data_IF_012397232624
#
_entry.id   IF_012397232624
#
_cell.length_a   1.000
_cell.length_b   1.000
_cell.length_c   1.000
_cell.angle_alpha   90.00
_cell.angle_beta   90.00
_cell.angle_gamma   90.00
#
_symmetry.space_group_name_H-M   'P 1'
#
loop_
_entity.id
_entity.type
_entity.pdbx_description
1 polymer ?
#
# COMPACT_ATOMS: atom_id res chain seq x y z
N UNK A 1 -25.57 -8.19 15.55
CA UNK A 1 -24.03 -7.79 16.20
C UNK A 1 -24.55 -6.44 16.42
N UNK A 2 -23.97 -5.61 17.66
CA UNK A 2 -24.01 -3.91 17.58
C UNK A 2 -23.44 -3.41 16.98
N UNK A 3 -23.54 -2.38 15.71
CA UNK A 3 -22.56 -1.60 14.95
C UNK A 3 -21.97 -0.71 16.16
N UNK A 4 -20.67 -0.51 15.70
CA UNK A 4 -19.82 0.32 16.39
C UNK A 4 -20.35 1.88 16.56
N UNK A 5 -20.05 2.55 18.03
CA UNK A 5 -20.43 3.77 18.08
C UNK A 5 -19.74 4.89 16.94
N UNK A 6 -18.63 4.49 16.17
CA UNK A 6 -18.15 5.53 15.40
C UNK A 6 -18.73 5.55 14.24
N UNK A 7 -19.56 4.66 13.85
CA UNK A 7 -20.06 4.45 12.30
C UNK A 7 -21.05 5.33 12.10
N UNK A 8 -21.70 6.21 13.27
CA UNK A 8 -22.83 7.14 12.83
C UNK A 8 -21.73 8.70 12.89
N UNK A 9 -20.74 8.96 12.50
CA UNK A 9 -20.12 9.89 12.54
C UNK A 9 -19.32 9.77 11.37
N UNK A 10 -19.63 8.91 10.42
CA UNK A 10 -19.17 8.68 8.94
C UNK A 10 -19.91 9.63 8.24
N UNK A 11 -18.77 10.10 7.13
CA UNK A 11 -19.06 11.20 6.19
C UNK A 11 -19.24 10.29 5.11
N UNK A 12 -20.41 10.05 3.84
CA UNK A 12 -20.22 9.11 2.44
C UNK A 12 -19.17 10.03 1.73
N UNK A 13 -18.44 9.08 0.93
CA UNK A 13 -17.03 9.21 0.05
C UNK A 13 -17.54 8.32 -0.97
N UNK A 14 -18.10 9.52 -1.84
CA UNK A 14 -18.30 9.38 -3.41
C UNK A 14 -17.42 9.02 -4.59
N UNK A 15 -17.29 8.26 -4.88
CA UNK A 15 -16.40 7.83 -5.98
C UNK A 15 -15.24 7.30 -5.77
N UNK A 16 -15.34 6.21 -4.91
CA UNK A 16 -13.96 5.51 -3.89
C UNK A 16 -13.42 4.59 -5.16
N UNK A 17 -11.88 4.63 -5.31
CA UNK A 17 -11.09 3.88 -6.18
C UNK A 17 -10.57 3.00 -5.46
N UNK A 18 -10.23 1.91 -5.36
CA UNK A 18 -9.63 0.72 -4.67
C UNK A 18 -8.37 0.55 -5.91
N UNK A 19 -6.76 0.94 -5.15
CA UNK A 19 -5.56 0.97 -6.10
C UNK A 19 -4.71 0.03 -5.67
N UNK A 20 -3.65 -0.40 -5.75
CA UNK A 20 -2.49 -0.37 -4.87
C UNK A 20 -1.17 0.49 -5.88
N UNK A 21 -0.35 0.90 -4.27
CA UNK A 21 0.45 1.58 -4.94
C UNK A 21 1.58 0.91 -4.52
N UNK A 22 2.81 1.14 -5.44
CA UNK A 22 3.84 0.69 -5.10
C UNK A 22 4.76 1.98 -4.38
N UNK A 23 5.69 2.06 -3.30
CA UNK A 23 6.21 2.53 -2.98
C UNK A 23 7.71 2.63 -3.48
N UNK A 24 7.87 3.95 -3.90
CA UNK A 24 9.08 4.56 -4.69
C UNK A 24 9.96 5.54 -3.37
N UNK A 25 11.29 5.53 -3.17
CA UNK A 25 12.34 5.49 -2.93
C UNK A 25 12.97 6.51 -3.97
N UNK A 26 13.28 7.20 -3.36
CA UNK A 26 14.19 8.20 -4.32
C UNK A 26 16.05 7.81 -4.28
N UNK A 27 16.17 7.43 -3.24
CA UNK A 27 17.64 6.98 -2.57
C UNK A 27 17.14 5.56 -1.99
N UNK A 28 18.81 5.52 -2.46
CA UNK A 28 19.48 3.97 -1.71
C UNK A 28 20.08 4.39 -0.68
N UNK A 29 20.25 3.53 0.87
CA UNK A 29 20.86 3.61 1.58
C UNK A 29 22.24 2.53 1.69
N UNK A 30 23.26 3.28 1.93
CA UNK A 30 24.25 2.60 1.48
C UNK A 30 25.54 2.24 3.10
N UNK A 31 24.88 3.10 3.77
CA UNK A 31 25.46 3.19 5.48
C UNK A 31 25.23 2.48 6.04
N UNK A 32 25.88 1.94 7.03
CA UNK A 32 25.94 0.99 8.85
C UNK A 32 23.62 0.76 9.18
N UNK A 33 23.44 -0.39 9.15
CA UNK A 33 22.22 -0.89 9.70
C UNK A 33 21.90 0.28 11.15
N UNK A 34 22.91 0.42 11.91
CA UNK A 34 22.37 0.68 12.95
C UNK A 34 23.63 1.50 13.66
N UNK A 35 23.35 2.69 14.63
CA UNK A 35 24.80 3.72 15.41
C UNK A 35 25.02 4.38 14.45
N UNK A 36 24.04 5.49 13.95
CA UNK A 36 24.67 6.34 13.18
C UNK A 36 23.80 7.55 13.59
N UNK A 37 24.83 8.47 12.71
CA UNK A 37 23.72 9.81 13.31
C UNK A 37 22.81 10.12 11.93
N UNK A 38 21.86 11.06 11.72
CA UNK A 38 21.14 11.52 11.16
C UNK A 38 22.05 12.55 9.85
N UNK A 39 23.51 13.26 10.15
CA UNK A 39 24.29 13.47 8.84
C UNK A 39 24.67 12.02 8.16
N UNK A 40 24.83 11.23 9.08
CA UNK A 40 25.40 10.13 8.36
C UNK A 40 24.58 9.48 7.65
N UNK A 41 23.55 9.24 8.30
CA UNK A 41 22.06 9.16 6.98
C UNK A 41 21.96 9.40 6.03
N UNK A 42 22.22 11.10 5.53
CA UNK A 42 21.70 12.07 4.68
C UNK A 42 22.97 12.05 3.73
N UNK A 43 24.43 11.67 4.13
CA UNK A 43 25.43 11.09 3.54
C UNK A 43 25.81 9.92 2.24
N UNK A 44 25.02 8.97 3.32
CA UNK A 44 25.09 7.81 2.72
C UNK A 44 23.68 7.31 2.00
N UNK A 45 23.40 7.62 1.08
CA UNK A 45 22.25 8.27 0.62
C UNK A 45 22.68 8.18 -1.07
N UNK A 46 22.49 7.56 -1.95
CA UNK A 46 22.91 7.42 -2.97
C UNK A 46 21.37 7.37 -4.64
N UNK A 47 21.26 8.35 -5.31
CA UNK A 47 19.91 8.56 -5.96
C UNK A 47 19.36 7.02 -6.66
N UNK A 48 18.20 6.78 -6.51
CA UNK A 48 17.30 5.92 -7.38
C UNK A 48 17.45 6.01 -8.40
N UNK A 49 16.72 5.05 -9.71
CA UNK A 49 16.51 5.75 -11.06
C UNK A 49 15.00 6.20 -10.90
N UNK A 50 14.64 7.34 -11.23
CA UNK A 50 13.61 7.76 -11.31
C UNK A 50 12.08 7.27 -11.93
N UNK A 51 11.14 6.80 -12.22
CA UNK A 51 10.04 6.24 -12.91
C UNK A 51 9.51 7.24 -13.61
N UNK A 52 9.40 7.20 -14.88
CA UNK A 52 8.82 8.56 -15.79
C UNK A 52 7.31 8.15 -16.06
N UNK A 53 6.88 8.01 -14.82
CA UNK A 53 5.39 7.98 -14.81
C UNK A 53 4.77 8.91 -13.75
N UNK A 54 3.46 9.43 -13.81
CA UNK A 54 2.46 9.71 -13.16
C UNK A 54 3.19 9.26 -11.35
N UNK A 55 3.12 10.07 -10.27
CA UNK A 55 3.18 9.71 -8.92
C UNK A 55 2.33 10.29 -8.59
N UNK A 56 1.73 9.37 -7.31
CA UNK A 56 0.79 9.82 -6.35
C UNK A 56 1.61 9.80 -4.69
N UNK A 57 2.35 10.57 -4.30
CA UNK A 57 3.39 11.42 -3.68
C UNK A 57 4.29 10.01 -3.81
N UNK A 58 4.67 9.41 -2.53
CA UNK A 58 5.83 8.35 -2.90
C UNK A 58 5.33 7.18 -3.82
N UNK A 59 4.09 7.05 -3.95
CA UNK A 59 3.76 6.01 -4.65
C UNK A 59 3.36 6.30 -6.27
N UNK A 60 3.47 5.17 -7.11
CA UNK A 60 2.73 4.76 -8.48
C UNK A 60 1.95 3.81 -8.24
N UNK A 61 0.47 4.29 -8.68
CA UNK A 61 -0.73 3.48 -8.38
C UNK A 61 -0.61 2.23 -9.68
N UNK A 62 -1.09 1.31 -9.07
CA UNK A 62 -1.41 0.40 -9.87
C UNK A 62 -1.97 -0.37 -11.37
N UNK A 63 -3.11 1.07 -12.27
CA UNK A 63 -3.37 1.61 -13.00
C UNK A 63 -2.32 2.31 -13.74
N UNK A 64 -1.74 3.41 -13.14
CA UNK A 64 -0.59 3.91 -14.13
C UNK A 64 0.73 2.67 -13.96
N UNK A 65 0.85 2.03 -13.64
CA UNK A 65 1.97 0.77 -13.65
C UNK A 65 1.44 -0.32 -14.90
N UNK A 66 0.24 -0.63 -14.95
CA UNK A 66 -0.53 -1.49 -15.79
C UNK A 66 -0.08 -0.66 -17.29
N UNK A 67 0.03 0.29 -17.89
CA UNK A 67 0.69 1.04 -19.20
C UNK A 67 1.81 0.94 -19.24
N UNK A 68 2.89 1.20 -17.92
CA UNK A 68 4.55 1.24 -18.22
C UNK A 68 5.10 0.38 -17.01
N UNK A 69 4.86 -1.06 -17.22
CA UNK A 69 5.51 -1.87 -16.74
C UNK A 69 7.14 -1.41 -16.57
N UNK A 70 7.45 -1.57 -17.64
CA UNK A 70 8.98 -1.32 -17.60
C UNK A 70 9.85 -0.10 -16.90
N UNK A 71 8.87 0.58 -16.29
CA UNK A 71 9.39 1.99 -15.55
C UNK A 71 9.81 1.53 -14.27
N UNK A 72 8.67 1.15 -13.49
CA UNK A 72 8.91 0.01 -12.07
C UNK A 72 10.22 -1.02 -12.27
N UNK A 73 9.95 -1.58 -13.68
CA UNK A 73 10.82 -2.75 -13.65
C UNK A 73 12.54 -2.23 -13.49
N UNK A 74 13.11 -0.60 -14.29
CA UNK A 74 13.94 -0.24 -14.13
C UNK A 74 14.22 0.18 -13.23
N UNK A 75 13.34 0.56 -12.24
CA UNK A 75 13.69 1.07 -10.71
C UNK A 75 13.90 0.24 -9.95
N UNK A 76 13.36 -0.91 -9.50
CA UNK A 76 13.99 -2.38 -8.74
C UNK A 76 14.98 -3.09 -9.49
N UNK A 77 15.43 -2.93 -11.01
CA UNK A 77 16.70 -3.00 -11.41
C UNK A 77 17.75 -2.17 -10.95
N UNK A 78 17.32 -1.16 -10.83
CA UNK A 78 18.39 -0.34 -10.23
C UNK A 78 18.57 0.07 -8.45
N UNK A 79 17.78 -0.32 -7.77
CA UNK A 79 17.67 -0.70 -6.46
C UNK A 79 18.57 -2.20 -6.31
N UNK A 80 18.61 -3.30 -7.14
CA UNK A 80 19.26 -4.73 -6.77
C UNK A 80 20.72 -4.39 -7.27
N UNK A 81 20.35 -3.45 -8.39
CA UNK A 81 22.26 -2.60 -8.70
C UNK A 81 23.02 -2.20 -8.06
N UNK A 82 22.62 -1.22 -7.08
CA UNK A 82 23.02 -0.37 -5.95
C UNK A 82 23.40 -1.56 -4.76
N UNK A 83 21.98 -2.30 -4.12
CA UNK A 83 22.40 -3.52 -3.57
C UNK A 83 23.88 -4.19 -3.84
N UNK A 84 23.79 -4.79 -4.83
CA UNK A 84 25.15 -5.67 -5.66
C UNK A 84 26.57 -4.68 -5.21
N UNK A 85 26.51 -3.71 -5.67
CA UNK A 85 27.71 -2.81 -5.51
C UNK A 85 27.92 -2.33 -3.96
N UNK A 86 27.13 -1.87 -3.11
CA UNK A 86 27.59 -2.11 -1.49
C UNK A 86 27.71 -3.38 -0.72
N UNK A 87 27.39 -4.57 -1.71
CA UNK A 87 27.24 -6.11 -0.59
C UNK A 87 26.24 -5.69 0.15
N UNK A 88 25.10 -5.17 -0.08
CA UNK A 88 23.78 -4.55 0.91
C UNK A 88 22.57 -6.39 0.49
N UNK A 89 22.42 -6.82 1.39
CA UNK A 89 21.24 -8.00 1.06
C UNK A 89 19.81 -7.37 1.12
N UNK A 90 19.59 -7.37 -0.53
CA UNK A 90 17.92 -7.10 -1.25
C UNK A 90 17.17 -7.33 -0.19
N UNK A 91 17.03 -8.86 0.16
CA UNK A 91 16.13 -9.36 0.90
C UNK A 91 15.86 -9.17 2.30
N UNK A 92 16.98 -8.39 3.17
CA UNK A 92 16.55 -7.69 4.10
C UNK A 92 16.59 -6.39 4.00
N UNK A 93 16.56 -5.70 2.53
CA UNK A 93 16.21 -4.51 2.34
C UNK A 93 14.64 -3.95 1.92
N UNK A 94 13.59 -5.25 2.75
CA UNK A 94 12.46 -5.16 1.57
C UNK A 94 11.72 -3.69 1.38
N UNK A 95 11.53 -2.67 2.04
CA UNK A 95 11.46 -1.35 1.96
C UNK A 95 10.93 -0.67 1.06
N UNK A 96 12.28 -0.93 -0.06
CA UNK A 96 12.25 -0.57 -1.30
C UNK A 96 11.45 -1.36 -2.18
N UNK A 97 10.69 -2.43 -1.61
CA UNK A 97 9.64 -3.41 -2.67
C UNK A 97 8.54 -3.41 -2.09
N UNK A 98 8.00 -2.41 -1.09
CA UNK A 98 6.43 -2.02 -0.69
C UNK A 98 5.75 -1.42 -1.55
N UNK A 99 4.47 -2.29 -1.21
CA UNK A 99 3.24 -1.95 -1.74
C UNK A 99 2.02 -2.07 -1.03
N UNK A 100 0.97 -1.20 -1.21
CA UNK A 100 -0.14 -0.42 -0.06
C UNK A 100 -1.35 -0.99 -0.94
N UNK A 101 -2.79 -1.36 -0.52
CA UNK A 101 -3.62 -1.03 -0.27
C UNK A 101 -4.18 0.57 -0.32
N UNK A 102 -4.47 0.92 -1.34
CA UNK A 102 -4.59 2.15 -1.13
C UNK A 102 -6.36 2.72 -1.55
N UNK A 103 -6.87 3.38 -0.89
CA UNK A 103 -8.60 4.23 -0.76
C UNK A 103 -8.57 5.61 -0.85
N UNK A 104 -9.21 5.80 -2.84
CA UNK A 104 -8.76 7.20 -3.28
C UNK A 104 -10.34 7.80 -3.37
N UNK A 105 -10.69 9.11 -2.83
CA UNK A 105 -11.90 9.64 -3.18
C UNK A 105 -11.58 10.76 -4.13
N UNK A 106 -12.21 10.64 -5.18
CA UNK A 106 -11.69 11.56 -6.46
C UNK A 106 -10.09 12.25 -6.68
N UNK A 107 -9.18 10.82 -6.93
CA UNK A 107 -7.91 11.25 -6.49
C UNK A 107 -7.37 12.19 -5.60
N UNK A 108 -7.99 11.80 -4.37
CA UNK A 108 -7.79 12.39 -3.31
C UNK A 108 -7.23 11.12 -2.50
N UNK A 109 -6.34 11.20 -2.01
CA UNK A 109 -6.18 10.27 -0.75
C UNK A 109 -6.57 9.89 0.54
N UNK A 110 -7.32 8.87 0.63
CA UNK A 110 -8.68 8.65 1.61
C UNK A 110 -8.33 7.57 2.72
N UNK A 111 -6.97 6.64 2.07
CA UNK A 111 -6.48 5.77 3.30
C UNK A 111 -5.30 4.96 2.42
N UNK A 112 -4.11 4.97 3.37
CA UNK A 112 -3.24 3.45 3.16
C UNK A 112 -3.30 2.41 4.31
N UNK A 113 -2.93 1.20 4.14
CA UNK A 113 -3.08 0.36 5.27
C UNK A 113 -1.36 0.28 5.35
N UNK A 114 -0.79 1.07 5.98
CA UNK A 114 0.88 1.31 6.56
C UNK A 114 1.44 -0.03 6.78
N UNK A 115 0.88 -1.42 7.25
CA UNK A 115 1.49 -2.11 7.87
C UNK A 115 0.98 -3.60 6.36
N UNK A 116 0.61 -3.26 5.27
CA UNK A 116 0.13 -4.17 4.12
C UNK A 116 1.04 -3.82 3.10
N UNK A 117 2.58 -4.48 3.56
CA UNK A 117 3.16 -4.48 2.55
C UNK A 117 3.64 -5.45 1.51
N UNK A 118 3.30 -6.46 1.75
CA UNK A 118 3.23 -7.25 0.45
C UNK A 118 1.40 -7.80 -0.09
N UNK A 119 1.87 -8.80 -1.45
CA UNK A 119 0.97 -9.04 -2.05
C UNK A 119 0.04 -10.17 -1.02
N UNK A 120 0.24 -10.63 -0.12
CA UNK A 120 -0.22 -11.89 0.76
C UNK A 120 -1.22 -10.85 2.11
N UNK A 121 -0.35 -9.94 2.47
CA UNK A 121 -1.16 -9.25 3.30
C UNK A 121 -2.50 -8.51 2.65
N UNK A 122 -2.27 -7.79 1.78
CA UNK A 122 -2.94 -7.13 0.57
C UNK A 122 -4.47 -7.86 0.32
N UNK A 123 -3.98 -9.05 -0.19
CA UNK A 123 -5.13 -10.40 -0.59
C UNK A 123 -5.94 -10.52 0.82
N UNK A 124 -5.62 -10.76 1.63
CA UNK A 124 -6.19 -11.44 2.97
C UNK A 124 -6.99 -10.50 2.96
N UNK A 125 -7.20 -8.74 3.48
CA UNK A 125 -7.93 -7.53 3.34
C UNK A 125 -8.59 -7.52 2.16
N UNK A 126 -8.50 -7.50 1.17
CA UNK A 126 -9.37 -7.83 0.26
C UNK A 126 -10.16 -9.00 0.06
N UNK A 127 -10.11 -9.70 0.48
CA UNK A 127 -10.52 -11.08 0.47
C UNK A 127 -11.72 -10.70 1.37
N UNK A 128 -11.60 -10.51 2.71
CA UNK A 128 -12.34 -9.96 3.70
C UNK A 128 -13.13 -9.04 3.45
N UNK A 129 -13.01 -8.11 3.06
CA UNK A 129 -14.05 -7.15 2.20
C UNK A 129 -15.43 -8.21 1.20
N UNK A 130 -14.29 -8.49 0.34
CA UNK A 130 -15.55 -9.69 -0.17
C UNK A 130 -16.21 -10.31 0.54
N UNK A 131 -15.87 -11.21 1.17
CA UNK A 131 -16.75 -12.09 2.24
C UNK A 131 -17.50 -11.89 2.95
N UNK A 132 -17.31 -10.45 3.62
CA UNK A 132 -18.00 -10.03 4.82
C UNK A 132 -19.06 -9.31 4.32
N UNK A 133 -20.36 -9.78 4.17
CA UNK A 133 -21.94 -9.17 3.89
C UNK A 133 -22.30 -8.37 5.17
N UNK A 134 -22.02 -8.59 6.72
CA UNK A 134 -22.71 -7.64 7.69
C UNK A 134 -21.34 -7.91 9.13
N UNK A 135 -21.06 -6.76 9.47
CA UNK A 135 -20.42 -6.81 10.96
C UNK A 135 -18.74 -6.27 10.23
N UNK A 136 -18.06 -6.60 11.27
CA UNK A 136 -16.76 -5.88 11.59
C UNK A 136 -16.06 -7.08 10.03
N UNK A 137 -15.15 -6.75 9.28
CA UNK A 137 -14.68 -6.82 8.31
C UNK A 137 -13.04 -7.10 8.69
N UNK A 138 -12.67 -6.10 9.78
CA UNK A 138 -11.19 -6.45 9.80
C UNK A 138 -10.84 -5.49 11.08
N UNK A 139 -10.06 -5.19 11.90
CA UNK A 139 -9.64 -4.36 13.08
C UNK A 139 -8.29 -4.79 13.19
N UNK A 140 -7.43 -3.81 12.96
CA UNK A 140 -6.10 -3.78 13.79
C UNK A 140 -5.08 -2.30 14.41
N UNK A 141 -4.32 -2.92 15.09
CA UNK A 141 -3.92 -1.57 15.76
C UNK A 141 -2.27 -2.24 15.75
N UNK A 142 -1.67 -1.20 14.77
CA UNK A 142 0.14 -1.13 14.67
C UNK A 142 0.64 0.31 15.05
N UNK A 143 1.40 0.40 15.68
CA UNK A 143 2.71 2.03 16.02
C UNK A 143 1.71 2.90 16.08
N UNK A 144 0.68 2.72 17.23
CA UNK A 144 -0.41 4.00 17.48
C UNK A 144 -1.37 3.94 16.11
N UNK A 145 -1.76 3.53 15.52
CA UNK A 145 -2.72 3.87 14.39
C UNK A 145 -3.76 2.25 15.03
N UNK A 146 -4.88 2.75 14.47
CA UNK A 146 -5.88 1.93 14.71
C UNK A 146 -6.62 1.99 13.40
N UNK A 147 -7.03 0.77 12.53
CA UNK A 147 -7.40 0.53 11.68
C UNK A 147 -8.77 -0.25 11.37
N UNK A 148 -9.86 0.52 11.08
CA UNK A 148 -11.74 -0.31 11.36
C UNK A 148 -12.25 -0.49 9.91
N UNK A 149 -12.35 -1.86 9.27
CA UNK A 149 -13.87 -1.97 8.55
C UNK A 149 -14.71 -2.42 8.87
N UNK A 150 -15.90 -2.13 8.58
CA UNK A 150 -17.32 -2.61 8.91
C UNK A 150 -18.39 -2.85 7.92
N UNK A 151 -18.98 -3.82 7.57
CA UNK A 151 -19.95 -3.87 6.54
C UNK A 151 -20.93 -3.93 7.68
N UNK A 152 -22.39 -3.01 6.81
CA UNK A 152 -23.23 -2.70 7.59
C UNK A 152 -24.45 -2.10 5.62
N UNK A 153 -25.36 -3.88 5.72
CA UNK A 153 -26.20 -3.46 4.61
C UNK A 153 -25.57 -2.68 3.33
N UNK A 154 -25.94 -2.12 2.91
CA UNK A 154 -25.08 -1.75 1.37
C UNK A 154 -23.74 -0.85 1.55
N UNK A 155 -23.42 -0.56 2.28
CA UNK A 155 -22.61 0.30 3.16
C UNK A 155 -21.41 -0.35 3.89
N UNK A 156 -19.88 -0.02 3.30
CA UNK A 156 -18.68 -0.29 3.91
C UNK A 156 -18.42 1.01 4.83
N UNK A 157 -18.19 0.68 6.19
CA UNK A 157 -17.44 1.54 6.95
C UNK A 157 -15.94 1.50 7.00
N UNK A 158 -15.23 2.72 6.82
CA UNK A 158 -13.91 2.79 6.86
C UNK A 158 -13.14 3.79 8.29
N UNK A 159 -12.22 3.21 9.30
CA UNK A 159 -11.66 4.77 10.13
C UNK A 159 -9.89 4.05 10.17
N UNK A 160 -9.53 4.82 10.12
CA UNK A 160 -8.15 5.48 10.41
C UNK A 160 -8.04 6.20 11.43
N UNK A 161 -7.60 5.87 12.85
CA UNK A 161 -7.71 7.12 14.18
C UNK A 161 -6.21 6.48 14.78
N UNK A 162 -6.18 7.89 15.51
CA UNK A 162 -4.72 7.59 16.59
C UNK A 162 -5.92 7.16 18.16
N UNK A 163 -5.77 6.17 18.81
CA UNK A 163 -5.95 5.92 19.53
C UNK A 163 -5.55 6.66 20.59
N UNK A 164 -4.46 7.35 21.09
CA UNK A 164 -3.69 7.86 22.45
C UNK A 164 -4.03 9.72 22.01
N UNK A 165 -4.24 10.08 20.59
CA UNK A 165 -4.59 11.43 20.66
C UNK A 165 -6.37 11.55 20.30
N UNK A 166 -6.87 10.56 20.49
CA UNK A 166 -8.73 10.37 20.19
C UNK A 166 -8.63 11.23 19.06
N UNK A 167 -8.21 10.81 18.01
CA UNK A 167 -8.02 11.83 16.52
C UNK A 167 -8.47 10.37 15.53
N UNK A 168 -9.61 10.94 14.73
CA UNK A 168 -9.89 10.25 13.60
C UNK A 168 -9.21 10.74 12.36
N UNK A 169 -8.66 10.23 12.00
CA UNK A 169 -7.87 10.96 10.95
C UNK A 169 -8.59 10.40 9.38
N UNK A 170 -9.09 9.56 8.91
CA UNK A 170 -10.46 9.04 8.36
C UNK A 170 -11.26 8.57 9.07
N UNK A 171 -12.49 8.92 8.19
CA UNK A 171 -14.05 8.66 9.05
C UNK A 171 -15.04 8.72 7.96
N UNK A 172 -15.06 7.30 7.48
CA UNK A 172 -16.11 7.57 5.41
C UNK A 172 -16.61 6.55 5.25
N UNK A 173 -17.53 6.52 5.15
CA UNK A 173 -18.51 5.20 4.52
C UNK A 173 -18.53 5.77 2.98
N UNK A 174 -18.52 3.95 2.05
CA UNK A 174 -19.24 4.27 1.01
C UNK A 174 -20.00 3.09 0.07
N UNK A 175 -20.18 2.71 -0.75
CA UNK A 175 -21.39 1.91 -1.24
C UNK A 175 -21.05 0.56 -1.67
N UNK A 176 -20.86 -0.54 -0.57
CA UNK A 176 -20.07 -1.80 -0.10
C UNK A 176 -19.77 -2.46 -2.11
N UNK A 177 -21.30 -2.30 -2.87
CA UNK A 177 -20.91 -3.27 -3.75
C UNK A 177 -20.06 -2.33 -4.87
N UNK A 178 -20.31 -0.72 -5.02
CA UNK A 178 -19.09 -0.46 -5.72
C UNK A 178 -18.07 -0.85 -5.62
N UNK A 179 -17.21 -1.18 -4.01
CA UNK A 179 -16.43 -1.27 -4.18
C UNK A 179 -15.65 -2.58 -4.59
N UNK A 180 -16.42 -3.54 -4.07
CA UNK A 180 -16.34 -4.92 -4.42
C UNK A 180 -15.88 -5.54 -5.96
N UNK A 181 -17.09 -4.28 -6.28
CA UNK A 181 -17.12 -4.61 -7.93
C UNK A 181 -15.71 -4.22 -8.52
N UNK A 182 -15.04 -4.07 -7.73
CA UNK A 182 -13.24 -2.89 -8.22
C UNK A 182 -12.70 -4.66 -8.04
N UNK A 183 -13.00 -5.26 -6.96
CA UNK A 183 -11.61 -6.12 -6.21
C UNK A 183 -11.22 -7.06 -7.48
N UNK A 184 -11.89 -7.53 -8.29
CA UNK A 184 -11.15 -8.74 -9.28
C UNK A 184 -10.36 -8.09 -10.02
N UNK A 185 -11.23 -7.13 -10.61
CA UNK A 185 -10.30 -6.24 -11.78
C UNK A 185 -9.17 -6.00 -11.33
N UNK A 186 -8.75 -5.46 -10.21
CA UNK A 186 -7.40 -5.41 -9.10
C UNK A 186 -6.95 -6.13 -9.50
N UNK A 187 -7.41 -6.96 -8.66
CA UNK A 187 -6.61 -8.38 -8.53
C UNK A 187 -5.85 -9.06 -9.19
N UNK A 188 -6.85 -9.33 -10.68
CA UNK A 188 -6.63 -9.84 -12.13
C UNK A 188 -5.21 -8.55 -12.73
N UNK A 189 -5.12 -7.28 -12.36
CA UNK A 189 -4.39 -6.44 -12.97
C UNK A 189 -2.98 -6.57 -11.94
N UNK A 190 -3.03 -6.31 -10.42
CA UNK A 190 -1.97 -6.75 -9.94
C UNK A 190 -1.43 -8.15 -9.92
N UNK A 191 -2.04 -8.95 -10.33
CA UNK A 191 -1.05 -10.43 -10.35
C UNK A 191 -0.36 -10.42 -11.88
N UNK A 192 -0.75 -9.59 -12.64
CA UNK A 192 -0.50 -9.74 -14.09
C UNK A 192 1.27 -8.52 -14.01
N UNK A 193 0.82 -7.55 -13.01
CA UNK A 193 1.89 -6.76 -12.98
C UNK A 193 3.22 -7.35 -12.41
N UNK A 194 3.16 -8.11 -11.28
CA UNK A 194 4.09 -8.64 -10.41
C UNK A 194 4.09 -10.32 -11.10
N UNK A 195 3.95 -10.87 -11.95
CA UNK A 195 3.75 -11.70 -12.47
C UNK A 195 5.34 -11.42 -13.73
N UNK A 196 4.72 -9.92 -14.28
CA UNK A 196 5.66 -9.25 -15.46
C UNK A 196 7.22 -8.95 -14.05
N UNK A 197 6.89 -8.49 -13.19
CA UNK A 197 8.03 -7.97 -12.37
C UNK A 197 9.18 -9.05 -11.81
N UNK A 198 8.06 -10.16 -11.32
CA UNK A 198 9.54 -11.50 -11.29
C UNK A 198 9.89 -11.85 -12.35
N UNK A 199 9.23 -11.86 -13.21
CA UNK A 199 10.14 -12.34 -14.93
C UNK A 199 11.49 -11.27 -15.12
N UNK A 200 11.13 -10.21 -15.01
CA UNK A 200 11.70 -9.59 -15.67
C UNK A 200 13.17 -8.96 -14.18
N UNK A 201 12.80 -8.94 -13.24
CA UNK A 201 13.41 -8.41 -12.07
C UNK A 201 14.69 -9.72 -11.65
N UNK A 202 13.78 -10.81 -11.77
CA UNK A 202 14.64 -12.80 -11.79
C UNK A 202 14.81 -13.35 -10.22
N UNK A 203 13.60 -12.34 -9.07
CA UNK A 203 12.85 -12.72 -7.72
C UNK A 203 11.89 -12.52 -7.50
N UNK A 204 11.29 -12.60 -6.71
CA UNK A 204 10.12 -12.22 -5.76
C UNK A 204 10.04 -11.58 -4.54
N UNK A 205 9.73 -10.42 -4.30
CA UNK A 205 10.13 -9.31 -3.23
C UNK A 205 8.83 -8.84 -2.74
N UNK A 206 7.79 -9.31 -3.42
CA UNK A 206 6.09 -8.84 -3.53
C UNK A 206 5.29 -9.57 -2.80
N UNK A 207 5.18 -10.70 -3.35
CA UNK A 207 4.50 -11.85 -2.60
C UNK A 207 3.95 -12.01 -1.57
N UNK A 208 5.46 -12.52 -0.76
CA UNK A 208 5.18 -12.87 0.61
C UNK A 208 6.94 -12.28 1.50
N UNK A 209 6.57 -12.10 2.98
CA UNK A 209 7.72 -11.97 3.21
C UNK A 209 7.94 -13.59 4.64
#
# INVERSE_FOLDING_TARGET
MDSPDWINNTTVADNIVVEIGFLIASSFYTGPENDFTPEQWETAREPLYSPNVERYGDFILSGVVAEDVPELVAYYKDVLRLADLHGKDCDQQGHYFWMRPLVLQRGLFAMTFPWYDTMSETDSFLQQIKATDDGQIFWDIDQGWEMEAFALGDWLYLRESNPDENEDHFLIKCNKKQLQSQLDPLLSQIGNILRKLRYEVGADYWSTR
#
